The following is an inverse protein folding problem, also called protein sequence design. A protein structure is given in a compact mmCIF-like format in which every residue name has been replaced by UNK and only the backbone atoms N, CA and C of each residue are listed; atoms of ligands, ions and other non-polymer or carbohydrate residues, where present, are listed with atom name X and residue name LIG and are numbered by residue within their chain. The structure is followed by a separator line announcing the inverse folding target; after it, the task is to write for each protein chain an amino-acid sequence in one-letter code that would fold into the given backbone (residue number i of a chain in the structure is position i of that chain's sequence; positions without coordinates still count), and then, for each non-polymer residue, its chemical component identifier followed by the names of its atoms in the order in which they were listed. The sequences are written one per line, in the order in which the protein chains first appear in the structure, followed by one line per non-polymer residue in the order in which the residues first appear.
data_IF_907053522112
#
_entry.id   IF_907053522112
#
_cell.length_a   1.000
_cell.length_b   1.000
_cell.length_c   1.000
_cell.angle_alpha   90.00
_cell.angle_beta   90.00
_cell.angle_gamma   90.00
#
_symmetry.space_group_name_H-M   'P 1'
#
loop_
_entity.id
_entity.type
_entity.pdbx_description
1 polymer ?
#
# COMPACT_ATOMS: atom_id res chain seq x y z
N UNK A 1 -0.21 -6.96 -5.17
CA UNK A 1 -0.37 -7.88 -4.79
C UNK A 1 0.74 -8.49 -3.61
N UNK A 2 1.59 -8.54 -3.98
CA UNK A 2 2.89 -9.33 -3.27
C UNK A 2 2.41 -9.11 -1.67
N UNK A 3 2.83 -7.95 -0.90
CA UNK A 3 2.65 -7.66 0.04
C UNK A 3 1.42 -7.99 1.06
N UNK A 4 0.49 -8.00 0.04
CA UNK A 4 -1.19 -8.32 0.77
C UNK A 4 -0.98 -9.51 1.05
N UNK A 5 -0.57 -10.36 -0.14
CA UNK A 5 -0.25 -11.84 0.22
C UNK A 5 0.25 -12.25 1.16
N UNK A 6 1.50 -11.91 1.84
CA UNK A 6 2.26 -12.11 2.78
C UNK A 6 1.57 -11.99 3.85
N UNK A 7 0.98 -10.67 3.77
CA UNK A 7 0.42 -9.96 5.44
C UNK A 7 -0.57 -11.54 5.45
N UNK A 8 -1.61 -11.83 4.70
CA UNK A 8 -2.30 -12.75 5.07
C UNK A 8 -1.52 -14.13 5.65
N UNK A 9 -0.71 -14.45 4.81
CA UNK A 9 0.09 -16.08 4.94
C UNK A 9 1.28 -15.45 6.17
N UNK A 10 1.64 -14.10 7.26
CA UNK A 10 2.25 -14.75 8.02
C UNK A 10 1.02 -14.22 9.18
N UNK A 11 -0.24 -14.18 8.60
CA UNK A 11 -0.90 -13.72 9.99
C UNK A 11 -1.21 -12.58 10.83
N UNK A 12 -0.75 -11.50 9.98
CA UNK A 12 -0.33 -10.04 10.28
C UNK A 12 -2.28 -9.68 11.10
N UNK A 13 -1.88 -9.10 12.46
CA UNK A 13 -3.54 -8.81 13.14
C UNK A 13 -3.63 -7.51 12.50
N UNK A 14 -2.75 -7.02 12.40
CA UNK A 14 -3.46 -5.20 11.74
C UNK A 14 -2.53 -4.66 10.86
N UNK A 15 -2.93 -3.96 9.60
CA UNK A 15 -1.81 -3.50 8.62
C UNK A 15 -2.53 -1.60 8.99
N UNK A 16 -1.57 -0.63 9.13
CA UNK A 16 -1.69 0.58 9.12
C UNK A 16 -0.85 1.38 8.07
N UNK A 17 -1.72 1.84 7.28
CA UNK A 17 -0.60 2.64 6.01
C UNK A 17 -0.94 4.12 5.39
N UNK A 18 -0.22 4.70 5.13
CA UNK A 18 -0.63 6.26 4.89
C UNK A 18 -1.28 6.40 3.08
N UNK A 19 -0.59 7.18 2.54
CA UNK A 19 -1.22 6.81 0.95
C UNK A 19 -1.31 5.79 0.21
N UNK A 20 -2.35 5.34 -0.38
CA UNK A 20 -3.16 4.71 -1.12
C UNK A 20 -2.22 4.43 -2.62
N UNK A 21 -2.26 3.66 -2.91
CA UNK A 21 -1.31 3.02 -4.30
C UNK A 21 -2.21 3.28 -5.29
N UNK A 22 -2.96 4.04 -6.21
CA UNK A 22 -3.85 3.87 -7.12
C UNK A 22 -3.33 2.93 -8.36
N UNK A 23 -2.61 2.92 -8.62
CA UNK A 23 -1.77 1.99 -9.69
C UNK A 23 -1.57 0.30 -9.70
N UNK A 24 -1.24 0.66 -8.05
CA UNK A 24 -0.98 -1.55 -7.58
C UNK A 24 -1.55 -1.39 -6.35
N UNK A 25 -2.09 -0.87 -6.09
CA UNK A 25 -2.30 -0.92 -4.60
C UNK A 25 -3.39 -2.71 -4.37
N UNK A 26 -2.93 -3.27 -3.29
CA UNK A 26 -3.74 -4.38 -3.28
C UNK A 26 -4.15 -4.79 -1.66
N UNK A 27 -4.29 -3.65 -1.14
CA UNK A 27 -5.24 -3.54 0.14
C UNK A 27 -6.49 -2.76 -0.03
N UNK A 28 -7.29 -2.42 -0.85
CA UNK A 28 -8.03 -1.35 -1.11
C UNK A 28 -8.39 -0.50 -2.48
N UNK A 29 -7.10 -0.25 -3.10
CA UNK A 29 -7.06 0.16 -4.48
C UNK A 29 -7.38 -0.32 -5.89
N UNK A 30 -6.60 -1.17 -6.01
CA UNK A 30 -6.85 -1.90 -7.52
C UNK A 30 -7.23 -3.67 -7.52
N UNK A 31 -7.26 -4.04 -5.98
CA UNK A 31 -7.45 -5.06 -5.39
C UNK A 31 -7.89 -4.85 -3.78
N UNK A 32 -8.08 -5.86 -3.31
CA UNK A 32 -8.12 -6.17 -1.66
C UNK A 32 -8.58 -7.32 -1.33
N UNK A 33 -7.23 -7.96 -1.01
CA UNK A 33 -6.55 -8.97 -1.25
C UNK A 33 -6.98 -9.56 0.15
N UNK A 34 -6.46 -8.56 1.77
CA UNK A 34 -6.51 -9.29 2.67
C UNK A 34 -8.15 -8.89 3.18
N UNK A 35 -8.95 -8.54 2.51
CA UNK A 35 -10.27 -8.68 2.88
C UNK A 35 -11.09 -9.95 2.27
N UNK A 36 -10.57 -11.02 1.45
CA UNK A 36 -11.22 -11.97 0.49
C UNK A 36 -11.77 -12.80 1.67
N UNK A 37 -12.93 -13.00 1.02
CA UNK A 37 -13.85 -14.18 1.72
C UNK A 37 -13.63 -15.53 1.59
N UNK A 38 -12.12 -15.65 0.73
CA UNK A 38 -12.23 -17.17 0.09
C UNK A 38 -10.60 -17.39 1.24
N UNK A 39 -9.89 -16.58 2.19
CA UNK A 39 -8.39 -16.54 2.57
C UNK A 39 -9.05 -16.83 4.26
N UNK A 40 -7.93 -17.51 4.70
CA UNK A 40 -8.10 -18.04 6.22
C UNK A 40 -7.49 -16.78 7.16
N UNK A 41 -7.13 -15.71 6.61
CA UNK A 41 -6.63 -14.79 7.51
C UNK A 41 -6.99 -13.31 6.83
N UNK A 42 -7.94 -12.48 8.29
CA UNK A 42 -7.93 -11.20 7.64
C UNK A 42 -7.74 -10.17 7.93
N UNK A 43 -6.61 -9.06 8.09
CA UNK A 43 -6.22 -8.16 9.24
C UNK A 43 -7.18 -6.84 9.29
N UNK A 44 -7.00 -6.82 10.72
CA UNK A 44 -7.89 -5.22 10.79
C UNK A 44 -7.13 -4.13 9.85
N UNK A 45 -7.72 -3.17 9.52
CA UNK A 45 -7.11 -2.32 8.53
C UNK A 45 -7.15 -1.27 9.02
N UNK A 46 -6.19 -0.17 9.07
CA UNK A 46 -6.76 1.37 9.22
C UNK A 46 -5.56 2.24 7.95
N UNK A 47 -6.29 2.66 7.09
CA UNK A 47 -5.54 3.61 6.42
C UNK A 47 -5.27 4.83 6.64
N UNK A 48 -4.94 5.73 5.46
CA UNK A 48 -5.04 6.76 5.75
C UNK A 48 -4.05 8.03 6.47
N UNK A 49 -3.52 7.13 7.14
CA UNK A 49 -2.73 7.29 8.31
C UNK A 49 -1.08 8.80 7.84
N UNK A 50 -1.23 10.03 8.19
CA UNK A 50 -0.58 10.79 7.68
C UNK A 50 -0.53 10.39 5.85
N UNK A 51 -1.42 10.21 5.31
CA UNK A 51 -1.63 10.02 3.78
C UNK A 51 -0.86 11.02 3.62
N UNK A 52 -0.92 12.48 3.80
CA UNK A 52 -0.80 13.80 2.75
C UNK A 52 0.74 13.72 2.89
N UNK A 53 1.07 13.17 3.83
CA UNK A 53 2.95 13.47 4.15
C UNK A 53 3.70 11.82 3.69
N UNK A 54 3.22 11.35 3.45
CA UNK A 54 3.42 9.55 2.83
C UNK A 54 3.24 9.99 1.30
N UNK A 55 2.36 10.63 0.73
CA UNK A 55 2.05 10.98 -0.48
C UNK A 55 2.99 12.22 -0.88
N UNK A 56 3.50 12.59 -0.54
CA UNK A 56 4.28 14.10 -0.50
C UNK A 56 6.03 13.52 -0.17
N UNK A 57 6.12 12.67 -0.05
CA UNK A 57 7.88 11.96 -0.31
C UNK A 57 7.64 11.03 -1.46
N UNK A 58 6.64 10.78 -1.68
CA UNK A 58 6.58 9.79 -2.78
C UNK A 58 7.08 10.66 -4.25
N UNK A 59 5.73 12.15 -4.18
CA UNK A 59 6.07 13.21 -5.20
C UNK A 59 7.40 13.15 -5.13
N UNK A 60 7.78 13.68 -4.41
CA UNK A 60 9.19 14.63 -3.88
C UNK A 60 10.20 13.94 -4.46
N UNK A 61 10.24 12.21 -4.13
CA UNK A 61 11.15 11.85 -5.17
C UNK A 61 10.86 11.38 -6.35
N UNK A 62 10.27 11.52 -7.32
CA UNK A 62 10.15 10.94 -8.42
C UNK A 62 9.83 12.66 -9.15
N UNK A 63 9.73 13.58 -8.61
CA UNK A 63 10.45 14.72 -9.16
C UNK A 63 11.56 15.02 -9.38
N UNK A 64 12.12 14.68 -8.41
CA UNK A 64 13.73 14.51 -8.51
C UNK A 64 14.39 14.00 -9.42
N UNK A 65 14.00 12.62 -9.12
CA UNK A 65 14.68 11.65 -10.48
C UNK A 65 14.35 12.17 -11.99
N UNK A 66 13.22 12.88 -11.98
CA UNK A 66 12.52 12.80 -13.55
C UNK A 66 13.65 14.57 -13.91
N UNK A 67 13.78 15.63 -12.75
CA UNK A 67 14.39 16.47 -12.51
C UNK A 67 15.84 16.02 -13.05
N UNK A 68 16.10 15.25 -12.62
CA UNK A 68 18.35 14.15 -12.99
C UNK A 68 18.21 14.09 -14.06
N UNK A 69 17.33 13.48 -15.08
CA UNK A 69 16.84 13.02 -16.23
C UNK A 69 17.69 11.12 -15.99
N UNK A 70 17.35 11.08 -17.00
CA UNK A 70 17.75 8.91 -17.11
C UNK A 70 19.46 9.47 -17.64
N UNK A 71 19.90 8.71 -16.69
CA UNK A 71 21.36 8.18 -17.24
C UNK A 71 21.09 7.00 -18.58
#
# INVERSE_FOLDING_TARGET
TMCAGAIVLARIERVVFGADDPKAGACGSVYNIVEDGRLNHRPQMTTGVLAAECGDMLRAFFAEQRARGKK
#
